data_IF_779206479182
#
_entry.id   IF_779206479182
#
_cell.length_a   1.000
_cell.length_b   1.000
_cell.length_c   1.000
_cell.angle_alpha   90.00
_cell.angle_beta   90.00
_cell.angle_gamma   90.00
#
_symmetry.space_group_name_H-M   'P 1'
#
loop_
_entity.id
_entity.type
_entity.pdbx_description
1 polymer ?
#
# COMPACT_ATOMS: atom_id res chain seq x y z
N UNK A 1 13.62 9.48 -22.82
CA UNK A 1 12.32 10.91 -22.28
C UNK A 1 11.11 10.08 -22.42
N UNK A 2 10.81 8.65 -21.97
CA UNK A 2 10.08 8.10 -21.77
C UNK A 2 9.07 7.77 -20.79
N UNK A 3 10.20 7.80 -19.88
CA UNK A 3 10.45 6.81 -18.65
C UNK A 3 8.96 8.00 -17.23
N UNK A 4 9.19 9.37 -17.47
CA UNK A 4 8.38 10.06 -16.71
C UNK A 4 6.87 10.22 -16.99
N UNK A 5 6.54 9.81 -18.31
CA UNK A 5 4.99 9.67 -18.66
C UNK A 5 4.56 8.30 -18.01
N UNK A 6 5.38 7.15 -17.93
CA UNK A 6 5.01 6.41 -17.47
C UNK A 6 4.86 6.07 -15.85
N UNK A 7 5.74 6.39 -15.29
CA UNK A 7 5.62 6.77 -13.86
C UNK A 7 4.58 7.78 -13.60
N UNK A 8 3.96 8.83 -14.07
CA UNK A 8 3.14 9.73 -14.21
C UNK A 8 1.27 8.69 -14.05
N UNK A 9 1.94 7.75 -15.36
CA UNK A 9 0.34 7.15 -15.78
C UNK A 9 0.38 6.19 -14.09
N UNK A 10 1.40 5.29 -13.98
CA UNK A 10 1.25 4.30 -13.11
C UNK A 10 0.59 4.85 -11.70
N UNK A 11 1.61 6.27 -11.25
CA UNK A 11 0.81 6.72 -10.64
C UNK A 11 -0.54 7.24 -10.06
N UNK A 12 -0.92 7.59 -11.81
CA UNK A 12 -2.55 7.86 -11.56
C UNK A 12 -2.97 6.90 -11.99
N UNK A 13 -3.20 5.57 -12.12
CA UNK A 13 -3.22 4.15 -12.62
C UNK A 13 -3.61 3.84 -11.13
N UNK A 14 -2.44 3.83 -10.18
CA UNK A 14 -2.79 3.43 -9.06
C UNK A 14 -3.62 4.20 -7.77
N UNK A 15 -3.52 5.59 -7.53
CA UNK A 15 -4.65 6.42 -7.17
C UNK A 15 -5.84 6.21 -7.65
N UNK A 16 -5.72 6.18 -9.33
CA UNK A 16 -7.89 5.23 -9.93
C UNK A 16 -8.29 3.90 -8.91
N UNK A 17 -6.81 3.30 -9.20
CA UNK A 17 -7.56 2.09 -8.15
C UNK A 17 -7.56 1.82 -6.83
N UNK A 18 -6.94 2.73 -6.14
CA UNK A 18 -7.07 2.88 -5.10
C UNK A 18 -8.46 3.81 -4.58
N UNK A 19 -9.21 4.76 -5.54
CA UNK A 19 -10.04 5.37 -5.47
C UNK A 19 -11.58 4.51 -5.60
N UNK A 20 -10.98 3.09 -6.77
CA UNK A 20 -11.81 2.38 -7.10
C UNK A 20 -12.03 1.59 -5.82
N UNK A 21 -11.18 1.05 -5.03
CA UNK A 21 -10.99 -0.08 -4.43
C UNK A 21 -11.80 0.98 -2.84
N UNK A 22 -11.62 2.23 -2.69
CA UNK A 22 -12.48 3.15 -1.64
C UNK A 22 -13.83 3.11 -1.58
N UNK A 23 -14.36 3.06 -2.82
CA UNK A 23 -15.29 3.03 -3.48
C UNK A 23 -16.51 1.67 -3.27
N UNK A 24 -15.76 0.58 -3.35
CA UNK A 24 -15.72 -0.91 -3.17
C UNK A 24 -15.96 -1.28 -1.96
N UNK A 25 -14.81 -0.54 -0.97
CA UNK A 25 -14.94 -0.77 0.45
C UNK A 25 -16.43 -0.25 1.01
N UNK A 26 -16.75 0.93 0.51
CA UNK A 26 -18.08 1.67 1.00
C UNK A 26 -19.31 1.04 1.00
N UNK A 27 -19.47 0.94 -0.57
CA UNK A 27 -20.49 -0.09 -0.85
C UNK A 27 -20.67 -1.57 0.11
N UNK A 28 -19.52 -2.41 0.15
CA UNK A 28 -19.55 -3.65 0.83
C UNK A 28 -20.43 -3.54 2.02
N UNK A 29 -19.70 -2.05 3.12
CA UNK A 29 -20.56 -1.92 4.00
C UNK A 29 -21.31 -1.28 4.53
N UNK A 30 -22.15 -0.50 2.80
CA UNK A 30 -23.30 -0.31 2.68
C UNK A 30 -24.40 -1.15 2.89
N UNK A 31 -23.73 -2.62 2.27
CA UNK A 31 -24.57 -3.93 1.82
C UNK A 31 -24.67 -4.48 3.02
N UNK A 32 -23.83 -4.86 3.99
CA UNK A 32 -23.66 -5.09 5.09
C UNK A 32 -24.56 -4.90 6.08
N UNK A 33 -24.75 -3.41 6.09
CA UNK A 33 -25.27 -2.61 6.90
C UNK A 33 -26.75 -2.78 6.50
N UNK A 34 -27.15 -2.49 5.06
CA UNK A 34 -28.53 -3.03 4.44
C UNK A 34 -29.07 -4.07 4.89
N UNK A 35 -27.88 -5.38 4.44
CA UNK A 35 -28.63 -7.05 4.90
C UNK A 35 -28.96 -6.74 6.44
N UNK A 36 -27.86 -6.11 7.01
CA UNK A 36 -28.17 -5.88 8.82
C UNK A 36 -29.74 -5.94 9.30
N UNK A 37 -30.00 -4.70 8.31
CA UNK A 37 -31.27 -4.24 8.44
C UNK A 37 -32.11 -4.86 7.97
N UNK A 38 -32.38 -5.35 6.79
CA UNK A 38 -33.38 -6.17 6.01
C UNK A 38 -33.26 -7.85 7.12
N UNK A 39 -32.33 -8.16 7.61
CA UNK A 39 -32.73 -9.30 8.55
C UNK A 39 -33.53 -9.30 9.93
N UNK A 40 -33.01 -7.49 10.04
CA UNK A 40 -33.88 -7.52 11.41
C UNK A 40 -35.14 -7.20 11.29
N UNK A 41 -35.51 -6.58 9.93
CA UNK A 41 -37.09 -6.71 9.95
C UNK A 41 -37.59 -7.69 9.10
N UNK A 42 -37.33 -8.18 8.21
CA UNK A 42 -37.99 -9.18 7.64
C UNK A 42 -37.46 -10.74 8.11
N UNK A 43 -36.59 -10.75 8.80
CA UNK A 43 -35.96 -12.02 9.67
C UNK A 43 -35.65 -13.14 8.29
N UNK A 44 -35.69 -14.34 8.88
CA UNK A 44 -35.25 -15.23 7.43
C UNK A 44 -37.08 -15.48 6.78
N UNK A 45 -37.54 -14.77 6.75
CA UNK A 45 -39.31 -14.88 5.67
C UNK A 45 -38.70 -14.29 4.38
N UNK A 46 -39.08 -15.31 3.28
CA UNK A 46 -39.00 -14.84 1.51
C UNK A 46 -39.72 -13.45 1.46
N UNK A 47 -38.50 -12.75 0.85
CA UNK A 47 -38.43 -11.21 0.69
C UNK A 47 -39.69 -11.01 -0.48
N UNK A 48 -39.81 -12.00 -1.74
CA UNK A 48 -40.73 -11.63 -2.49
C UNK A 48 -42.26 -11.53 -2.41
N UNK A 49 -42.75 -12.38 -1.44
CA UNK A 49 -43.96 -12.56 -1.42
C UNK A 49 -45.42 -11.96 -0.34
N UNK A 50 -44.61 -10.75 0.67
CA UNK A 50 -45.40 -10.02 0.72
C UNK A 50 -44.55 -8.82 1.82
N UNK A 51 -44.46 -7.78 1.66
CA UNK A 51 -44.14 -6.44 2.52
C UNK A 51 -44.97 -6.99 3.96
N UNK A 52 -44.44 -7.12 5.00
CA UNK A 52 -45.39 -7.14 6.46
C UNK A 52 -45.57 -5.95 6.40
N UNK A 53 -46.43 -4.93 7.12
CA UNK A 53 -47.19 -3.99 7.33
C UNK A 53 -46.71 -3.92 8.95
N UNK A 54 -45.22 -4.03 9.08
CA UNK A 54 -44.66 -3.91 10.27
C UNK A 54 -44.98 -2.67 11.26
N UNK A 55 -45.60 -1.51 10.77
CA UNK A 55 -45.71 -0.22 11.15
C UNK A 55 -47.17 -0.43 11.82
N UNK A 56 -48.09 -0.97 10.44
CA UNK A 56 -49.48 -1.00 11.16
C UNK A 56 -49.47 -2.58 12.19
N UNK A 57 -49.00 -3.32 12.26
CA UNK A 57 -48.67 -4.06 13.47
C UNK A 57 -48.22 -3.92 14.57
N UNK A 58 -47.20 -2.98 14.24
CA UNK A 58 -46.37 -2.60 15.78
C UNK A 58 -47.33 -1.27 16.10
N UNK A 59 -48.00 -0.85 15.49
CA UNK A 59 -48.93 0.71 15.55
C UNK A 59 -49.88 -0.16 16.68
N UNK A 60 -50.35 -0.98 16.05
CA UNK A 60 -51.47 -2.21 16.67
C UNK A 60 -51.29 -2.55 18.04
N UNK A 61 -49.88 -3.34 17.86
CA UNK A 61 -49.63 -3.83 19.09
C UNK A 61 -49.15 -2.29 20.57
N UNK A 62 -48.88 -1.33 19.71
CA UNK A 62 -48.81 -0.10 20.68
C UNK A 62 -49.76 0.28 21.06
N UNK A 63 -51.25 0.23 20.37
CA UNK A 63 -52.59 0.53 20.71
C UNK A 63 -52.75 -0.47 21.75
N UNK A 64 -52.83 -1.58 21.27
CA UNK A 64 -53.09 -2.68 22.60
C UNK A 64 -52.24 -2.77 24.17
N UNK A 65 -50.80 -2.67 23.97
CA UNK A 65 -49.86 -2.14 25.51
C UNK A 65 -50.50 -1.09 25.52
N UNK A 66 -50.80 0.31 24.87
CA UNK A 66 -50.94 1.58 25.83
C UNK A 66 -52.34 0.57 26.35
N UNK A 67 -53.86 0.69 25.80
CA UNK A 67 -55.09 0.31 25.98
C UNK A 67 -54.77 -1.07 27.52
N UNK A 68 -53.75 -1.78 27.30
CA UNK A 68 -53.79 -3.04 28.71
C UNK A 68 -52.80 -2.24 29.93
N UNK A 69 -51.90 -1.67 29.35
CA UNK A 69 -51.28 -0.77 30.46
C UNK A 69 -51.74 0.47 31.19
N UNK A 70 -52.86 1.16 30.29
CA UNK A 70 -54.10 2.61 30.72
C UNK A 70 -54.92 1.44 31.80
N UNK A 71 -54.92 0.49 31.61
CA UNK A 71 -56.26 -0.44 32.37
C UNK A 71 -55.81 -1.06 34.36
N UNK A 72 -54.21 -0.99 33.78
CA UNK A 72 -53.10 -1.54 35.09
C UNK A 72 -52.63 -0.31 35.39
N UNK A 73 -52.64 0.62 36.55
CA UNK A 73 -51.62 1.69 37.23
C UNK A 73 -50.50 1.47 37.65
N UNK A 74 -50.48 -0.42 38.27
CA UNK A 74 -48.88 -0.43 38.29
C UNK A 74 -48.05 -0.71 37.33
N UNK A 75 -48.57 -1.31 36.66
CA UNK A 75 -47.64 -1.90 35.32
C UNK A 75 -47.12 -0.06 34.63
N UNK A 76 -48.13 1.22 34.38
CA UNK A 76 -48.18 2.08 34.00
C UNK A 76 -46.41 2.75 34.72
N UNK A 77 -46.73 2.62 36.06
CA UNK A 77 -45.79 3.23 37.04
C UNK A 77 -44.51 2.29 37.00
N UNK A 78 -44.59 1.11 36.65
CA UNK A 78 -43.61 0.80 36.49
C UNK A 78 -42.60 0.89 35.13
N UNK A 79 -43.37 1.23 33.82
CA UNK A 79 -42.73 1.80 32.96
C UNK A 79 -41.98 3.21 32.45
N UNK A 80 -43.06 3.85 33.36
CA UNK A 80 -42.47 5.31 33.56
C UNK A 80 -41.63 4.98 34.42
N UNK A 81 -41.01 4.28 35.13
CA UNK A 81 -39.52 4.03 36.05
C UNK A 81 -38.78 3.69 35.40
N UNK A 82 -38.95 2.72 34.33
CA UNK A 82 -37.77 2.06 33.40
C UNK A 82 -37.30 3.08 32.94
N UNK A 83 -36.93 4.74 32.16
CA UNK A 83 -36.14 5.42 31.71
C UNK A 83 -35.17 5.40 32.75
N UNK A 84 -36.09 5.60 34.18
CA UNK A 84 -34.99 5.81 35.68
C UNK A 84 -34.56 4.16 35.81
N UNK A 85 -34.47 3.09 35.65
CA UNK A 85 -33.90 1.96 36.22
C UNK A 85 -32.75 2.03 35.06
N UNK A 86 -32.74 2.41 33.64
CA UNK A 86 -31.98 2.25 32.34
C UNK A 86 -31.17 3.68 32.78
N UNK A 87 -31.16 4.49 33.45
CA UNK A 87 -30.49 5.59 34.13
C UNK A 87 -29.57 4.97 35.15
N UNK A 88 -30.26 4.22 36.02
CA UNK A 88 -29.25 3.86 37.04
C UNK A 88 -28.41 2.51 36.97
N UNK A 89 -29.15 1.62 36.16
CA UNK A 89 -28.20 0.88 35.34
C UNK A 89 -26.81 1.26 34.07
N UNK A 90 -26.50 2.67 33.74
CA UNK A 90 -25.85 3.04 33.04
C UNK A 90 -24.58 2.89 33.65
N UNK A 91 -23.09 2.43 33.72
CA UNK A 91 -22.01 2.29 34.14
C UNK A 91 -21.73 3.69 34.56
N UNK A 92 -21.82 4.60 33.58
CA UNK A 92 -21.63 6.01 33.76
C UNK A 92 -21.97 6.84 35.46
N UNK A 93 -23.29 6.28 35.50
CA UNK A 93 -23.87 6.83 37.07
C UNK A 93 -23.35 6.19 37.95
N UNK A 94 -23.32 5.04 38.04
CA UNK A 94 -22.20 3.99 38.97
C UNK A 94 -20.74 4.64 39.13
N UNK A 95 -20.13 5.12 38.47
CA UNK A 95 -18.53 5.65 38.70
C UNK A 95 -18.82 6.53 39.28
N UNK A 96 -19.96 8.00 39.44
CA UNK A 96 -20.00 9.00 39.86
C UNK A 96 -20.14 8.77 42.01
N UNK A 97 -21.10 7.74 41.84
CA UNK A 97 -21.88 8.32 43.39
C UNK A 97 -21.17 6.54 44.18
N UNK A 98 -20.51 5.52 43.18
CA UNK A 98 -20.75 4.23 43.71
C UNK A 98 -18.99 3.94 44.50
N UNK A 99 -18.17 4.84 44.43
CA UNK A 99 -16.62 4.28 44.99
C UNK A 99 -16.51 4.94 46.48
N UNK A 100 -16.55 4.79 47.52
CA UNK A 100 -16.03 5.16 48.44
C UNK A 100 -14.29 5.06 48.71
N UNK A 101 -13.82 6.44 49.30
CA UNK A 101 -12.48 6.50 49.26
C UNK A 101 -11.80 5.25 49.22
N UNK A 102 -12.07 4.85 50.24
CA UNK A 102 -11.07 3.31 50.50
C UNK A 102 -11.12 2.21 49.59
N UNK A 103 -12.24 2.44 48.67
CA UNK A 103 -12.70 1.54 47.61
C UNK A 103 -11.60 2.44 46.31
N UNK A 104 -11.16 3.16 46.54
CA UNK A 104 -10.69 4.20 45.26
C UNK A 104 -9.02 3.62 45.48
N UNK A 105 -8.64 3.88 47.39
CA UNK A 105 -7.47 3.71 47.22
C UNK A 105 -7.48 2.25 47.20
N UNK A 106 -8.22 1.04 47.16
CA UNK A 106 -7.91 -0.13 47.31
C UNK A 106 -7.31 -0.71 45.75
N UNK A 107 -8.36 0.13 44.95
CA UNK A 107 -8.26 -0.13 43.64
C UNK A 107 -6.53 0.63 43.29
N UNK A 108 -6.10 1.82 43.33
CA UNK A 108 -5.05 2.13 43.39
C UNK A 108 -4.00 1.16 43.44
N UNK A 109 -3.89 0.94 44.57
CA UNK A 109 -3.27 -0.12 45.78
C UNK A 109 -3.08 -1.56 44.24
N UNK A 110 -4.32 -2.10 44.13
CA UNK A 110 -4.04 -3.09 43.70
C UNK A 110 -3.28 -2.92 41.93
N UNK A 111 -3.80 -2.01 41.72
CA UNK A 111 -3.46 -1.23 40.12
C UNK A 111 -1.92 -0.55 40.09
N UNK A 112 -1.03 -0.28 40.90
CA UNK A 112 0.28 0.09 41.39
C UNK A 112 1.28 -0.33 40.28
N UNK A 113 1.42 -1.33 40.57
CA UNK A 113 2.60 -2.31 39.74
C UNK A 113 2.15 -2.21 38.34
N UNK A 114 0.83 -2.52 37.98
CA UNK A 114 0.38 -1.81 36.43
C UNK A 114 0.67 -0.30 35.96
N UNK A 115 0.69 0.41 36.99
CA UNK A 115 0.68 2.10 36.42
C UNK A 115 2.52 2.21 35.98
N UNK A 116 3.10 1.35 36.99
CA UNK A 116 4.37 1.53 37.46
C UNK A 116 4.95 1.23 36.34
N UNK A 117 4.40 0.04 35.68
CA UNK A 117 5.09 -0.76 34.43
C UNK A 117 4.72 0.25 33.18
N UNK A 118 3.63 0.54 33.07
CA UNK A 118 3.25 1.40 32.20
C UNK A 118 4.20 2.70 32.07
N UNK A 119 4.17 3.28 33.44
CA UNK A 119 5.28 4.59 33.40
C UNK A 119 6.65 4.17 32.90
N UNK A 120 7.08 3.08 32.97
CA UNK A 120 8.47 2.46 32.77
C UNK A 120 8.47 2.25 31.06
N UNK A 121 7.57 1.95 30.44
CA UNK A 121 7.16 1.57 29.41
C UNK A 121 7.18 3.00 28.50
N UNK A 122 6.69 3.64 29.29
CA UNK A 122 5.94 5.24 28.63
C UNK A 122 7.49 5.63 28.31
N UNK A 123 8.53 5.76 29.38
CA UNK A 123 9.59 6.62 29.54
C UNK A 123 10.52 6.32 28.70
N UNK A 124 10.74 4.46 28.34
CA UNK A 124 11.01 3.95 27.58
C UNK A 124 10.85 4.07 25.80
N UNK A 125 9.79 4.31 25.65
CA UNK A 125 8.83 4.92 24.36
C UNK A 125 9.35 6.75 24.54
N UNK A 126 9.36 7.50 25.32
CA UNK A 126 9.76 8.62 25.40
C UNK A 126 11.60 8.97 24.99
N UNK A 127 12.81 8.06 25.54
CA UNK A 127 13.34 7.56 24.95
C UNK A 127 13.70 7.02 23.88
N UNK A 128 13.10 6.19 23.25
CA UNK A 128 13.22 5.80 22.18
C UNK A 128 12.68 6.75 20.55
N UNK A 129 11.66 7.55 21.49
CA UNK A 129 10.86 8.92 20.54
C UNK A 129 12.39 9.91 19.77
N UNK A 130 12.84 10.57 21.31
CA UNK A 130 14.16 11.08 20.99
C UNK A 130 15.48 10.68 19.93
N UNK A 131 15.89 9.27 20.24
CA UNK A 131 16.29 8.63 18.97
C UNK A 131 15.72 8.82 17.77
N UNK A 132 14.44 8.47 17.59
CA UNK A 132 13.84 9.38 16.07
C UNK A 132 13.77 10.77 16.02
N UNK A 133 13.59 11.42 16.31
CA UNK A 133 13.81 12.70 16.05
C UNK A 133 15.18 13.33 15.86
N UNK A 134 16.25 12.05 15.77
CA UNK A 134 17.79 12.50 15.49
C UNK A 134 17.81 13.48 13.72
N UNK A 135 18.40 13.99 13.77
CA UNK A 135 18.85 15.11 12.64
C UNK A 135 18.76 14.03 11.70
N UNK A 136 19.71 12.54 11.21
CA UNK A 136 19.92 12.42 10.41
C UNK A 136 18.47 11.54 9.76
N UNK A 137 17.00 11.28 10.70
CA UNK A 137 16.21 10.79 10.06
C UNK A 137 15.35 11.97 9.13
N UNK A 138 15.06 13.16 9.44
CA UNK A 138 15.00 14.68 8.94
C UNK A 138 15.34 14.41 7.68
N UNK A 139 16.75 14.72 7.39
CA UNK A 139 17.38 14.56 6.24
C UNK A 139 17.02 13.40 5.23
N UNK A 140 16.29 12.16 5.49
CA UNK A 140 16.30 10.99 4.72
C UNK A 140 15.79 11.83 3.31
N UNK A 141 14.40 12.52 3.10
CA UNK A 141 14.21 13.01 1.81
C UNK A 141 15.19 13.30 1.30
N UNK A 142 16.09 14.25 1.93
CA UNK A 142 17.18 14.75 1.03
C UNK A 142 17.85 14.34 0.37
N UNK A 143 18.44 13.07 0.70
CA UNK A 143 18.98 12.11 0.74
C UNK A 143 18.28 11.30 -0.43
N UNK A 144 17.48 10.74 0.11
CA UNK A 144 16.40 10.38 -0.67
C UNK A 144 16.61 10.36 -2.37
N UNK A 145 16.28 12.15 -2.48
CA UNK A 145 16.34 12.56 -3.90
C UNK A 145 17.38 13.03 -3.95
N UNK A 146 18.74 12.85 -3.94
CA UNK A 146 20.07 12.87 -4.21
C UNK A 146 20.45 11.31 -4.69
N UNK A 147 19.86 10.46 -3.70
CA UNK A 147 19.96 9.01 -4.65
C UNK A 147 19.21 9.04 -6.23
N UNK A 148 17.99 9.19 -5.78
CA UNK A 148 17.26 8.93 -7.39
C UNK A 148 18.52 10.25 -8.06
N UNK A 149 18.78 10.91 -7.86
CA UNK A 149 19.02 11.72 -8.87
C UNK A 149 20.78 11.02 -9.55
N UNK A 150 21.69 10.56 -8.71
CA UNK A 150 22.28 9.84 -8.53
C UNK A 150 21.89 8.13 -9.65
N UNK A 151 20.94 7.63 -9.09
CA UNK A 151 20.49 6.39 -10.15
C UNK A 151 20.07 6.63 -11.58
N UNK A 152 19.18 7.73 -11.81
CA UNK A 152 19.48 8.29 -12.92
C UNK A 152 20.85 8.23 -13.87
N UNK A 153 21.77 9.35 -12.95
CA UNK A 153 22.71 8.93 -13.71
C UNK A 153 23.41 8.58 -13.82
N UNK A 154 23.37 6.59 -13.10
CA UNK A 154 23.80 5.41 -13.34
C UNK A 154 23.38 5.06 -14.64
N UNK A 155 22.09 5.07 -14.60
CA UNK A 155 21.19 4.19 -15.36
C UNK A 155 22.00 5.18 -17.09
N UNK A 156 22.00 6.20 -17.49
CA UNK A 156 22.77 7.22 -18.16
C UNK A 156 24.03 6.97 -18.83
N UNK A 157 24.87 6.74 -17.68
CA UNK A 157 26.10 6.27 -17.70
C UNK A 157 26.71 4.87 -18.33
N UNK A 158 25.36 4.05 -17.55
CA UNK A 158 25.56 2.61 -18.35
C UNK A 158 24.96 2.61 -19.71
N UNK A 159 23.94 3.46 -20.28
CA UNK A 159 23.84 3.23 -21.27
C UNK A 159 24.48 3.63 -22.09
N UNK A 160 25.29 4.70 -22.22
CA UNK A 160 26.55 5.35 -22.79
C UNK A 160 27.70 4.02 -22.84
N UNK A 161 28.18 3.69 -21.73
CA UNK A 161 29.49 2.63 -21.36
C UNK A 161 28.76 1.72 -22.66
N UNK A 162 27.59 1.27 -22.17
CA UNK A 162 26.76 0.01 -23.90
C UNK A 162 26.76 0.56 -25.62
N UNK A 163 26.68 1.74 -25.30
CA UNK A 163 27.11 2.29 -27.05
C UNK A 163 27.93 2.77 -26.94
N UNK A 164 29.21 2.80 -26.46
CA UNK A 164 30.53 3.15 -26.82
C UNK A 164 31.41 1.65 -26.52
N UNK A 165 30.96 0.62 -25.94
CA UNK A 165 31.51 -0.98 -26.14
C UNK A 165 31.02 -1.05 -27.57
N UNK A 166 30.25 -0.81 -27.61
CA UNK A 166 29.18 -1.27 -29.20
C UNK A 166 29.84 -0.71 -30.45
N UNK A 167 30.13 0.45 -30.52
CA UNK A 167 31.10 1.18 -31.44
C UNK A 167 32.22 0.68 -31.71
N UNK A 168 33.21 0.58 -30.32
CA UNK A 168 34.67 0.44 -30.25
C UNK A 168 34.60 -1.35 -31.05
N UNK A 169 33.38 -2.12 -30.32
CA UNK A 169 33.61 -3.20 -31.49
C UNK A 169 33.55 -3.59 -32.84
N UNK A 170 32.44 -2.38 -33.25
CA UNK A 170 32.36 -2.05 -34.95
C UNK A 170 33.49 -1.98 -35.25
N UNK A 171 34.37 -0.57 -34.83
CA UNK A 171 35.41 -0.35 -35.27
C UNK A 171 36.64 -1.13 -35.00
N UNK A 172 36.28 -2.31 -34.22
CA UNK A 172 37.84 -3.31 -34.24
C UNK A 172 37.31 -4.37 -35.55
N UNK A 173 36.07 -4.46 -35.85
CA UNK A 173 35.50 -5.36 -37.06
C UNK A 173 36.18 -4.73 -38.18
N UNK A 174 35.41 -3.74 -38.23
CA UNK A 174 35.87 -2.69 -39.52
C UNK A 174 37.67 -2.59 -39.80
N UNK A 175 38.23 -3.00 -38.97
CA UNK A 175 40.00 -2.67 -39.02
C UNK A 175 40.52 -4.36 -39.38
N UNK A 176 39.23 -5.12 -38.43
CA UNK A 176 40.44 -6.74 -38.93
C UNK A 176 39.79 -6.93 -40.47
N UNK A 177 38.52 -6.22 -41.11
CA UNK A 177 38.62 -6.81 -42.31
C UNK A 177 38.97 -5.84 -43.24
N UNK A 178 39.44 -4.69 -43.14
CA UNK A 178 40.18 -3.89 -43.89
C UNK A 178 42.03 -4.36 -43.63
N UNK A 179 42.12 -4.76 -42.45
CA UNK A 179 43.47 -5.29 -42.52
C UNK A 179 43.45 -7.15 -43.22
N UNK A 180 42.50 -7.56 -42.70
CA UNK A 180 42.76 -8.99 -43.95
C UNK A 180 42.47 -8.96 -45.63
N UNK A 181 41.22 -7.78 -46.09
CA UNK A 181 41.36 -7.35 -47.35
C UNK A 181 42.94 -7.05 -47.82
N UNK A 182 43.74 -5.89 -46.53
CA UNK A 182 45.04 -5.89 -47.11
C UNK A 182 45.79 -6.87 -47.39
N UNK A 183 45.97 -8.00 -46.38
CA UNK A 183 46.72 -8.96 -46.60
C UNK A 183 46.42 -9.43 -47.92
N UNK A 184 45.38 -9.97 -48.34
CA UNK A 184 45.29 -10.34 -49.61
C UNK A 184 45.84 -9.66 -50.82
N UNK A 185 45.37 -8.05 -50.35
CA UNK A 185 46.16 -7.77 -51.71
C UNK A 185 47.62 -7.86 -51.96
N UNK A 186 47.98 -7.78 -50.47
CA UNK A 186 49.49 -8.31 -50.55
C UNK A 186 50.19 -9.72 -51.76
N UNK A 187 49.51 -10.39 -50.99
CA UNK A 187 49.66 -12.14 -51.54
C UNK A 187 49.50 -11.99 -53.02
N UNK A 188 48.10 -11.48 -53.64
CA UNK A 188 47.79 -11.32 -54.79
C UNK A 188 49.34 -10.10 -55.43
N UNK A 189 49.70 -8.85 -55.28
CA UNK A 189 50.52 -8.35 -55.45
C UNK A 189 52.50 -9.40 -55.50
N UNK A 190 51.98 -9.96 -54.83
CA UNK A 190 53.24 -10.96 -54.55
C UNK A 190 53.76 -11.68 -55.24
N UNK A 191 52.32 -12.47 -55.72
CA UNK A 191 51.86 -13.63 -56.47
C UNK A 191 52.82 -12.74 -58.20
N UNK A 192 51.86 -11.60 -58.62
CA UNK A 192 52.11 -10.98 -59.42
C UNK A 192 53.76 -11.04 -59.62
N UNK A 193 54.29 -10.37 -58.68
CA UNK A 193 55.33 -9.49 -59.00
C UNK A 193 56.63 -10.80 -59.52
N UNK A 194 56.20 -12.07 -58.99
CA UNK A 194 56.76 -13.77 -59.03
C UNK A 194 56.66 -13.76 -60.40
N UNK A 195 55.68 -14.05 -60.89
CA UNK A 195 55.27 -14.33 -62.03
C UNK A 195 55.95 -13.56 -63.18
N UNK A 196 55.81 -11.97 -63.05
CA UNK A 196 56.72 -11.32 -63.81
C UNK A 196 58.03 -11.71 -63.43
N UNK A 197 58.54 -11.99 -63.17
CA UNK A 197 60.05 -12.00 -62.32
C UNK A 197 60.39 -13.42 -62.56
N UNK A 198 59.63 -14.75 -63.19
CA UNK A 198 59.89 -15.56 -64.01
C UNK A 198 59.63 -15.51 -65.58
N UNK A 199 58.97 -14.66 -65.75
CA UNK A 199 58.99 -14.46 -66.99
C UNK A 199 60.07 -13.44 -67.63
N UNK A 200 60.89 -12.46 -66.69
CA UNK A 200 61.49 -11.74 -66.93
C UNK A 200 63.15 -12.40 -66.86
N UNK A 201 63.09 -13.26 -66.40
CA UNK A 201 64.44 -14.68 -66.48
C UNK A 201 64.91 -14.81 -67.42
N UNK A 202 65.68 -14.35 -68.25
CA UNK A 202 66.70 -14.90 -69.14
C UNK A 202 66.57 -16.20 -69.42
N UNK A 203 65.77 -16.90 -70.78
CA UNK A 203 65.90 -18.34 -71.06
C UNK A 203 67.87 -18.35 -71.02
N UNK A 204 68.39 -19.44 -69.72
CA UNK A 204 69.68 -20.06 -70.37
C UNK A 204 70.00 -20.71 -71.36
N UNK A 205 70.61 -19.90 -72.37
CA UNK A 205 71.05 -20.84 -73.37
C UNK A 205 71.72 -21.71 -73.33
N UNK A 206 71.49 -22.77 -72.82
CA UNK A 206 72.31 -24.00 -73.23
C UNK A 206 72.76 -24.16 -74.91
N UNK A 207 73.49 -24.25 -75.74
CA UNK A 207 74.14 -24.20 -76.84
C UNK A 207 74.66 -23.40 -77.48
#
# INVERSE_FOLDING_TARGET
MNLRWEEIFVARLVFLHSQINMADQNLEILESRLKSLENSVYGDSNKDLSYPKVIDSLSNIDKQLNTAVASRDKIKKLLDQTPLMEKYLDPTYASESGLSQTAKVDIILSEEDQIRKLAADFEKIKNATQSLDSEHLKGIPKVASRLQQLAQVNIDQKEQVGQLTEDVRNLLVEYNNTISLLSKQFIQWDEIVTQLEIDAQPKKSYD
#
